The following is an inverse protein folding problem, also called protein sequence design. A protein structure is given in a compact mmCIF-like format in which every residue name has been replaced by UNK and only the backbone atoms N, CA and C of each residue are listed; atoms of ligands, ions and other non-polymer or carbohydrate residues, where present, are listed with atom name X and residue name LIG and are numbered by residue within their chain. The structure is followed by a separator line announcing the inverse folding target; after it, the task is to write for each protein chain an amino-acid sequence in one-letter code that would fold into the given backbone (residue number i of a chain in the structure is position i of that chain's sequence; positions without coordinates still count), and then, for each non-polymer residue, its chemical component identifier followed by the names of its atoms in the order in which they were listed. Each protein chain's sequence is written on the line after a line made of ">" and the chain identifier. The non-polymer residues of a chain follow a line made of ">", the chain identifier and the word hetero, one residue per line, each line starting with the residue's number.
data_IF_626874075954
#
_entry.id   IF_626874075954
#
_cell.length_a   1.000
_cell.length_b   1.000
_cell.length_c   1.000
_cell.angle_alpha   90.00
_cell.angle_beta   90.00
_cell.angle_gamma   90.00
#
_symmetry.space_group_name_H-M   'P 1'
#
loop_
_entity.id
_entity.type
_entity.pdbx_description
1 polymer ?
#
# COMPACT_ATOMS: atom_id res chain seq x y z
N UNK A 1 -5.99 69.70 30.65
CA UNK A 1 -5.13 69.57 29.64
C UNK A 1 -3.91 69.20 29.71
N UNK A 2 -3.79 68.03 29.12
CA UNK A 2 -2.35 67.49 28.34
C UNK A 2 -1.45 66.64 29.53
N UNK A 3 -1.07 65.65 29.18
CA UNK A 3 -1.11 64.72 28.42
C UNK A 3 0.33 63.57 28.94
N UNK A 4 -0.35 62.20 29.08
CA UNK A 4 1.01 61.10 29.56
C UNK A 4 0.30 60.00 28.64
N UNK A 5 1.51 59.49 27.88
CA UNK A 5 2.32 58.46 27.61
C UNK A 5 1.72 57.60 27.15
N UNK A 6 1.77 56.86 26.10
CA UNK A 6 1.33 55.53 25.41
C UNK A 6 2.19 54.31 25.70
N UNK A 7 1.62 53.39 26.00
CA UNK A 7 2.31 51.90 26.36
C UNK A 7 1.97 51.55 25.46
N UNK A 8 2.44 50.93 24.55
CA UNK A 8 2.48 49.69 23.23
C UNK A 8 1.87 48.21 23.90
N UNK A 9 0.97 47.68 23.63
CA UNK A 9 0.71 46.50 23.68
C UNK A 9 0.86 45.81 23.02
N UNK A 10 1.50 44.12 23.38
CA UNK A 10 2.36 43.67 22.26
C UNK A 10 1.69 42.81 21.81
N UNK A 11 1.75 42.50 20.22
CA UNK A 11 0.91 41.82 19.41
C UNK A 11 1.41 40.59 20.04
N UNK A 12 -0.64 40.07 19.39
CA UNK A 12 -0.31 38.25 19.68
C UNK A 12 -0.18 38.17 17.76
N UNK A 13 1.18 37.46 17.63
CA UNK A 13 1.02 36.69 16.42
C UNK A 13 0.06 35.53 16.13
N UNK A 14 -0.73 35.73 15.40
CA UNK A 14 -1.06 34.18 14.65
C UNK A 14 -0.37 33.56 13.93
N UNK A 15 -0.23 32.52 14.54
CA UNK A 15 0.74 31.29 13.77
C UNK A 15 0.37 30.72 12.96
N UNK A 16 0.47 31.73 11.86
CA UNK A 16 0.42 30.62 10.41
C UNK A 16 1.87 30.64 9.79
N UNK A 17 2.70 29.58 9.59
CA UNK A 17 3.87 29.46 8.77
C UNK A 17 2.73 29.22 7.12
N UNK A 18 3.43 30.47 6.19
CA UNK A 18 2.67 30.10 4.59
C UNK A 18 3.95 28.98 4.29
N UNK A 19 3.35 28.56 3.90
CA UNK A 19 4.25 27.12 3.12
C UNK A 19 5.19 27.86 1.95
N UNK A 20 6.24 27.44 1.83
CA UNK A 20 7.41 28.44 1.37
C UNK A 20 7.46 27.60 -0.44
N UNK A 21 6.93 28.33 -1.40
CA UNK A 21 7.26 27.36 -2.44
C UNK A 21 8.27 26.82 -2.32
N UNK A 22 8.33 25.71 -3.19
CA UNK A 22 9.69 24.72 -3.69
C UNK A 22 10.45 25.44 -5.55
N UNK A 23 9.96 26.87 -5.15
CA UNK A 23 11.30 27.16 -6.03
C UNK A 23 12.86 27.53 -5.52
N UNK A 24 13.03 26.08 -5.98
CA UNK A 24 14.74 25.94 -5.18
C UNK A 24 15.11 24.70 -4.64
N UNK A 25 14.17 23.82 -4.64
CA UNK A 25 14.42 22.00 -4.70
C UNK A 25 15.90 22.07 -5.13
N UNK A 26 16.98 21.02 -4.46
CA UNK A 26 18.09 20.76 -5.05
C UNK A 26 17.64 19.87 -6.16
N UNK A 27 18.10 19.77 -7.41
CA UNK A 27 18.26 19.12 -8.45
C UNK A 27 18.19 17.29 -8.65
N UNK A 28 18.66 17.03 -7.74
CA UNK A 28 18.13 15.79 -7.57
C UNK A 28 16.96 15.14 -6.98
N UNK A 29 16.53 16.38 -5.82
CA UNK A 29 15.30 15.74 -5.77
C UNK A 29 14.39 16.70 -6.15
N UNK A 30 14.49 17.73 -6.97
CA UNK A 30 13.40 17.34 -8.40
C UNK A 30 13.00 16.12 -9.22
N UNK A 31 14.24 15.77 -9.59
CA UNK A 31 14.22 14.52 -10.50
C UNK A 31 13.85 13.56 -9.76
N UNK A 32 13.55 13.18 -8.60
CA UNK A 32 12.97 12.58 -7.38
C UNK A 32 11.44 12.36 -7.91
N UNK A 33 11.25 13.69 -7.53
CA UNK A 33 10.01 14.17 -7.26
C UNK A 33 8.89 14.20 -8.66
N UNK A 34 10.01 14.48 -10.06
CA UNK A 34 9.60 13.88 -11.20
C UNK A 34 9.17 12.62 -11.55
N UNK A 35 9.78 11.65 -11.01
CA UNK A 35 9.46 10.10 -10.86
C UNK A 35 8.82 9.51 -10.25
N UNK A 36 8.23 10.15 -9.23
CA UNK A 36 7.02 9.82 -8.39
C UNK A 36 5.92 9.18 -8.86
N UNK A 37 5.25 10.11 -9.65
CA UNK A 37 4.20 9.21 -10.39
C UNK A 37 4.06 8.38 -11.03
N UNK A 38 4.68 8.25 -11.88
CA UNK A 38 5.36 6.67 -12.55
C UNK A 38 5.63 5.91 -11.94
N UNK A 39 6.38 6.09 -10.56
CA UNK A 39 6.77 4.82 -9.94
C UNK A 39 5.54 4.56 -9.06
N UNK A 40 4.61 5.64 -8.72
CA UNK A 40 3.18 5.16 -7.73
C UNK A 40 2.09 4.06 -8.54
N UNK A 41 2.35 5.01 -10.06
CA UNK A 41 1.60 4.41 -10.54
C UNK A 41 1.86 2.85 -11.31
N UNK A 42 2.80 2.40 -11.29
CA UNK A 42 3.59 1.04 -11.36
C UNK A 42 3.63 0.23 -10.22
N UNK A 43 3.13 0.50 -9.10
CA UNK A 43 3.27 -0.05 -7.98
C UNK A 43 1.70 -0.35 -7.15
N UNK A 44 1.68 -1.66 -6.97
CA UNK A 44 0.70 -1.86 -5.92
C UNK A 44 0.88 -1.82 -4.58
N UNK A 45 0.22 -0.68 -4.01
CA UNK A 45 -0.06 -0.30 -2.80
C UNK A 45 -1.04 -1.13 -2.07
N UNK A 46 -0.43 -1.85 -0.80
CA UNK A 46 -0.97 -2.95 -0.20
C UNK A 46 -0.70 -3.19 0.87
N UNK A 47 0.02 -2.01 1.51
CA UNK A 47 0.01 -1.51 2.80
C UNK A 47 -1.30 -1.65 3.49
N UNK A 48 -0.94 -1.97 5.12
CA UNK A 48 -2.61 -1.75 5.47
C UNK A 48 -3.18 -0.58 6.24
N UNK A 49 -1.84 0.39 6.09
CA UNK A 49 -1.81 1.74 6.89
C UNK A 49 -2.33 2.86 5.97
N UNK A 50 -1.88 2.37 4.34
CA UNK A 50 -2.04 3.74 3.74
C UNK A 50 -3.11 3.83 2.64
N UNK A 51 -4.51 2.64 3.25
CA UNK A 51 -5.80 2.67 2.44
C UNK A 51 -6.40 3.96 1.96
N UNK A 52 -6.02 4.32 0.98
CA UNK A 52 -7.15 6.13 0.98
C UNK A 52 -8.38 5.71 1.20
N UNK A 53 -9.09 6.49 2.23
CA UNK A 53 -10.41 7.16 2.20
C UNK A 53 -11.29 6.84 0.69
N UNK A 54 -12.22 6.30 0.00
CA UNK A 54 -12.71 6.38 -0.69
C UNK A 54 -13.03 7.77 -1.36
N UNK A 55 -12.55 8.49 -2.16
CA UNK A 55 -13.22 9.42 -2.54
C UNK A 55 -14.13 9.60 -2.85
N UNK A 56 -15.63 10.21 -1.76
CA UNK A 56 -16.91 9.80 -1.96
C UNK A 56 -16.60 11.31 -3.82
N UNK A 57 -17.57 10.96 -4.80
CA UNK A 57 -16.74 11.81 -5.80
C UNK A 57 -18.60 12.64 -5.60
N UNK A 58 -18.06 13.56 -4.86
CA UNK A 58 -19.37 14.85 -4.74
C UNK A 58 -20.37 14.37 -4.08
N UNK A 59 -20.62 13.36 -2.85
CA UNK A 59 -21.69 12.79 -2.18
C UNK A 59 -21.25 13.67 -0.51
N UNK A 60 -22.25 13.72 0.29
CA UNK A 60 -22.37 14.61 1.36
C UNK A 60 -22.02 13.96 2.10
N UNK A 61 -21.45 14.54 3.35
CA UNK A 61 -20.88 13.49 4.69
C UNK A 61 -22.22 13.32 5.60
N UNK A 62 -22.87 11.74 5.50
CA UNK A 62 -23.78 11.45 5.85
C UNK A 62 -24.29 9.90 5.28
N UNK A 63 -23.50 10.02 3.80
CA UNK A 63 -24.37 8.67 3.44
C UNK A 63 -23.24 7.39 3.16
N UNK A 64 -23.11 6.71 4.35
CA UNK A 64 -22.40 5.39 4.34
C UNK A 64 -22.74 4.28 3.79
N UNK A 65 -23.72 4.65 2.92
CA UNK A 65 -24.78 3.41 2.27
C UNK A 65 -24.90 4.01 0.77
N UNK A 66 -24.06 4.05 0.21
CA UNK A 66 -23.77 4.37 -0.71
C UNK A 66 -23.76 2.92 -1.78
N UNK A 67 -23.77 2.11 -3.17
CA UNK A 67 -23.97 1.12 -3.26
C UNK A 67 -22.45 1.34 -3.59
N UNK A 68 -21.88 2.16 -4.17
CA UNK A 68 -20.11 2.25 -4.11
C UNK A 68 -19.46 1.94 -3.05
N UNK A 69 -19.73 2.73 -2.06
CA UNK A 69 -18.69 2.24 -0.83
C UNK A 69 -18.97 0.77 -0.44
N UNK A 70 -20.37 -0.08 -0.65
CA UNK A 70 -20.52 -0.83 -0.19
C UNK A 70 -19.64 -1.81 -1.33
N UNK A 71 -20.01 -1.78 -2.29
CA UNK A 71 -18.94 -2.99 -3.69
C UNK A 71 -17.59 -2.76 -3.29
N UNK A 72 -17.05 -1.43 -3.09
CA UNK A 72 -15.65 -1.12 -2.31
C UNK A 72 -15.30 -2.05 -1.74
N UNK A 73 -16.04 -2.31 -0.28
CA UNK A 73 -15.74 -3.29 0.28
C UNK A 73 -15.76 -4.16 0.03
N UNK A 74 -16.41 -5.22 -0.38
CA UNK A 74 -17.09 -6.39 -0.99
C UNK A 74 -15.85 -6.95 -1.62
N UNK A 75 -15.37 -6.02 -2.49
CA UNK A 75 -13.84 -6.46 -3.33
C UNK A 75 -13.09 -6.62 -2.50
N UNK A 76 -12.41 -5.71 -1.55
CA UNK A 76 -11.59 -5.93 -0.38
C UNK A 76 -11.53 -7.15 0.18
N UNK A 77 -12.60 -7.01 0.56
CA UNK A 77 -12.91 -8.65 1.52
C UNK A 77 -12.39 -9.90 0.77
N UNK A 78 -13.34 -9.59 -0.39
CA UNK A 78 -13.13 -11.15 -1.73
C UNK A 78 -11.05 -11.27 -2.03
N UNK A 79 -11.21 -9.87 -2.15
CA UNK A 79 -9.18 -9.91 -2.15
C UNK A 79 -8.48 -10.44 -1.25
N UNK A 80 -8.83 -9.87 0.21
CA UNK A 80 -7.94 -10.72 1.44
C UNK A 80 -8.35 -11.95 1.45
N UNK A 81 -9.37 -12.18 1.17
CA UNK A 81 -9.84 -14.29 1.15
C UNK A 81 -9.37 -14.52 -0.03
N UNK A 82 -8.73 -14.31 -0.96
CA UNK A 82 -8.51 -14.86 -2.37
C UNK A 82 -6.76 -15.58 -1.60
N UNK A 83 -5.85 -13.94 -1.19
CA UNK A 83 -4.86 -13.79 -0.44
C UNK A 83 -4.62 -14.90 0.34
N UNK A 84 -5.55 -14.97 0.99
CA UNK A 84 -5.23 -16.08 2.31
C UNK A 84 -5.26 -17.06 2.18
N UNK A 85 -6.07 -18.00 1.20
CA UNK A 85 -6.50 -18.88 0.27
C UNK A 85 -5.38 -19.51 0.17
N UNK A 86 -5.01 -18.74 -1.32
CA UNK A 86 -3.59 -18.49 -1.55
C UNK A 86 -2.18 -19.05 -1.07
N UNK A 87 -2.19 -18.18 -0.10
CA UNK A 87 -0.84 -18.50 0.88
C UNK A 87 -0.91 -19.39 1.60
N UNK A 88 -2.69 -20.28 2.26
CA UNK A 88 -2.34 -21.43 2.69
C UNK A 88 -3.03 -22.51 1.38
N UNK A 89 -2.03 -22.60 -0.02
CA UNK A 89 -2.32 -23.41 -0.56
C UNK A 89 -0.85 -24.35 -0.30
N UNK A 90 -0.96 -25.93 -0.61
CA UNK A 90 -0.25 -26.59 -0.67
C UNK A 90 0.88 -26.72 -0.71
N UNK A 91 1.53 -25.61 -1.73
CA UNK A 91 2.55 -25.23 -2.40
C UNK A 91 3.55 -24.41 -1.72
N UNK A 92 2.68 -23.43 -1.60
CA UNK A 92 2.82 -22.23 -0.25
C UNK A 92 3.20 -22.22 0.87
N UNK A 93 2.44 -23.40 1.43
CA UNK A 93 2.87 -24.03 3.10
C UNK A 93 4.21 -24.83 2.61
N UNK A 94 4.32 -25.63 1.88
CA UNK A 94 4.86 -26.39 1.36
C UNK A 94 6.60 -25.48 1.56
N UNK A 95 6.26 -24.41 0.94
CA UNK A 95 8.01 -23.33 0.56
C UNK A 95 7.56 -22.45 2.43
N UNK A 96 6.78 -22.99 3.09
CA UNK A 96 6.86 -21.74 4.44
C UNK A 96 6.30 -20.97 4.78
N UNK A 97 5.30 -21.00 4.09
CA UNK A 97 4.03 -19.52 4.17
C UNK A 97 3.14 -20.41 5.01
N UNK A 98 2.73 -19.26 5.62
CA UNK A 98 1.55 -19.87 6.45
C UNK A 98 0.35 -18.17 6.78
N UNK A 99 -0.65 -18.20 7.03
CA UNK A 99 -1.73 -17.35 7.65
C UNK A 99 -1.61 -17.18 9.12
N UNK A 100 -1.54 -16.58 9.81
CA UNK A 100 -1.84 -16.47 11.24
C UNK A 100 -3.02 -16.84 11.87
N UNK A 101 -4.20 -16.33 11.50
CA UNK A 101 -5.47 -17.06 11.73
C UNK A 101 -6.30 -18.30 10.83
N UNK A 102 -5.37 -18.85 9.57
CA UNK A 102 -6.13 -19.75 8.79
C UNK A 102 -6.40 -18.85 7.75
N UNK A 103 -6.90 -18.08 7.86
CA UNK A 103 -7.81 -16.71 7.09
C UNK A 103 -8.41 -15.56 6.93
N UNK A 104 -9.12 -15.00 7.03
CA UNK A 104 -9.20 -13.52 7.22
C UNK A 104 -11.05 -12.98 7.07
N UNK A 105 -11.05 -12.27 7.82
CA UNK A 105 -12.80 -11.69 8.09
C UNK A 105 -12.87 -10.50 7.25
N UNK A 106 -11.29 -9.51 7.36
CA UNK A 106 -10.74 -8.19 6.98
C UNK A 106 -10.49 -8.50 5.97
N UNK A 107 -10.15 -6.73 5.52
CA UNK A 107 -9.72 -6.34 4.38
C UNK A 107 -7.83 -6.84 4.30
N UNK A 108 -7.37 -7.33 5.56
CA UNK A 108 -6.06 -7.75 5.96
C UNK A 108 -5.47 -8.72 5.47
N UNK A 109 -4.14 -9.15 5.65
CA UNK A 109 -3.94 -11.23 5.62
C UNK A 109 -2.29 -10.54 6.39
N UNK A 110 -2.45 -11.21 7.46
CA UNK A 110 -1.03 -11.59 7.88
C UNK A 110 -0.14 -12.81 7.95
N UNK A 111 0.93 -12.30 6.96
CA UNK A 111 1.36 -13.59 6.57
C UNK A 111 2.64 -14.11 7.47
N UNK A 112 2.46 -15.63 8.08
CA UNK A 112 3.67 -15.80 9.23
C UNK A 112 4.77 -16.62 8.14
N UNK A 113 5.61 -16.45 8.06
CA UNK A 113 7.27 -16.39 7.72
C UNK A 113 7.90 -17.07 8.79
N UNK A 114 7.64 -17.51 9.57
CA UNK A 114 8.55 -18.88 10.75
C UNK A 114 8.69 -19.34 9.77
N UNK A 115 8.34 -20.30 9.28
CA UNK A 115 8.73 -21.38 8.50
C UNK A 115 9.34 -21.26 6.93
N UNK A 116 9.43 -20.25 6.58
CA UNK A 116 9.95 -19.59 5.31
C UNK A 116 11.64 -19.45 5.83
N UNK A 117 12.44 -19.24 4.26
CA UNK A 117 13.70 -18.76 4.20
C UNK A 117 13.23 -17.17 4.36
N UNK A 118 12.44 -16.95 4.33
CA UNK A 118 12.20 -14.84 4.64
C UNK A 118 12.15 -14.60 5.67
N UNK A 119 13.06 -13.82 6.76
CA UNK A 119 12.46 -12.95 7.61
C UNK A 119 11.82 -11.81 6.88
N UNK A 120 10.85 -11.10 8.02
CA UNK A 120 9.48 -10.03 7.04
C UNK A 120 10.39 -8.80 6.58
N UNK A 121 11.52 -8.62 6.79
CA UNK A 121 12.06 -7.28 6.01
C UNK A 121 12.50 -7.95 4.83
N UNK A 122 13.20 -9.49 4.58
CA UNK A 122 13.46 -10.15 3.03
C UNK A 122 12.26 -10.19 2.33
N UNK A 123 10.74 -10.49 2.38
CA UNK A 123 9.49 -10.40 2.16
C UNK A 123 9.27 -9.11 1.79
N UNK A 124 9.62 -8.12 2.38
CA UNK A 124 8.86 -6.68 2.11
C UNK A 124 9.94 -6.20 0.84
N UNK A 125 10.92 -6.46 1.04
CA UNK A 125 11.88 -5.91 0.24
C UNK A 125 11.76 -6.70 -1.17
N UNK A 126 11.60 -7.73 -1.02
CA UNK A 126 11.62 -8.38 -2.28
C UNK A 126 10.39 -8.37 -2.85
N UNK A 127 9.13 -8.31 -1.98
CA UNK A 127 7.98 -7.99 -2.82
C UNK A 127 7.63 -6.27 -3.51
N UNK A 128 8.60 -5.43 -2.66
CA UNK A 128 9.45 -3.97 -3.32
C UNK A 128 9.84 -4.39 -4.67
N UNK A 129 10.72 -4.96 -4.62
CA UNK A 129 11.60 -5.01 -6.06
C UNK A 129 10.34 -5.09 -7.12
N UNK A 130 9.86 -6.19 -6.91
CA UNK A 130 8.27 -6.58 -8.23
C UNK A 130 6.87 -5.28 -8.09
N UNK A 131 7.07 -4.41 -7.60
CA UNK A 131 6.73 -3.51 -7.49
C UNK A 131 5.39 -3.09 -6.45
N UNK A 132 5.17 -4.44 -5.12
CA UNK A 132 4.43 -4.81 -4.51
C UNK A 132 4.60 -4.04 -3.08
N UNK A 133 4.14 -2.64 -2.60
CA UNK A 133 4.56 -1.97 -1.35
C UNK A 133 3.34 -3.30 -0.39
N UNK A 134 4.50 -3.53 0.74
CA UNK A 134 3.59 -4.51 2.37
C UNK A 134 4.58 -3.60 3.70
N UNK A 135 3.88 -3.70 4.38
CA UNK A 135 4.00 -3.78 5.43
C UNK A 135 5.17 -5.19 6.11
N UNK A 136 6.15 -5.17 6.81
CA UNK A 136 6.62 -6.00 7.38
C UNK A 136 5.99 -5.90 9.05
N UNK A 137 5.51 -7.00 9.32
CA UNK A 137 4.55 -7.20 10.66
C UNK A 137 4.86 -7.80 12.07
N UNK A 138 5.31 -7.80 12.88
CA UNK A 138 5.46 -8.71 14.13
C UNK A 138 4.11 -9.77 14.18
N UNK A 139 4.93 -11.14 14.60
CA UNK A 139 3.37 -12.08 14.42
C UNK A 139 3.07 -12.95 16.08
N UNK A 140 1.92 -13.24 16.15
CA UNK A 140 1.76 -13.38 17.64
C UNK A 140 2.53 -13.81 18.29
N UNK A 141 3.61 -14.07 19.83
CA UNK A 141 4.70 -14.48 19.87
C UNK A 141 5.97 -14.77 18.68
N UNK A 142 5.91 -13.10 18.74
CA UNK A 142 7.54 -13.45 17.38
C UNK A 142 8.57 -13.49 18.27
N UNK A 143 9.16 -14.39 17.24
CA UNK A 143 11.12 -14.72 18.41
C UNK A 143 11.49 -13.16 17.33
N UNK A 144 11.05 -13.07 16.73
CA UNK A 144 12.34 -11.53 16.11
C UNK A 144 12.58 -10.51 17.02
N UNK A 145 13.29 -9.78 17.13
CA UNK A 145 13.60 -8.16 18.04
C UNK A 145 12.57 -7.29 16.83
N UNK A 146 12.21 -6.23 17.85
CA UNK A 146 11.40 -5.32 17.29
C UNK A 146 11.63 -4.46 15.90
N UNK A 147 11.16 -4.46 15.22
CA UNK A 147 11.73 -4.01 14.03
C UNK A 147 11.76 -4.73 12.79
N UNK A 148 12.04 -6.08 12.84
CA UNK A 148 12.38 -6.85 11.87
C UNK A 148 11.08 -7.78 11.61
N UNK A 149 10.53 -8.01 12.87
CA UNK A 149 9.32 -9.31 12.46
C UNK A 149 9.19 -10.35 11.67
N UNK A 150 8.65 -11.11 12.42
CA UNK A 150 8.52 -12.56 11.07
C UNK A 150 7.44 -12.80 10.53
N UNK A 151 6.83 -11.67 9.73
CA UNK A 151 5.59 -11.57 8.91
C UNK A 151 5.57 -10.50 8.18
N UNK A 152 4.56 -10.61 7.21
CA UNK A 152 4.06 -9.65 6.51
C UNK A 152 2.72 -9.19 6.48
N UNK A 153 2.41 -7.89 6.36
CA UNK A 153 0.87 -7.29 6.50
C UNK A 153 0.71 -7.03 5.27
N UNK A 154 -0.60 -7.51 4.64
CA UNK A 154 -0.79 -7.41 2.98
C UNK A 154 -2.38 -6.40 3.60
N UNK A 155 -2.73 -5.29 2.69
CA UNK A 155 -3.81 -4.77 2.58
C UNK A 155 -4.79 -4.96 0.94
N UNK A 156 -5.89 -5.07 1.29
CA UNK A 156 -6.56 -4.57 -0.34
C UNK A 156 -7.44 -3.90 -0.47
N UNK A 157 -7.29 -3.13 0.23
CA UNK A 157 -8.56 -1.76 0.18
C UNK A 157 -8.38 -0.98 -0.74
N UNK A 158 -6.52 -0.17 -1.10
CA UNK A 158 -6.19 0.52 -1.77
C UNK A 158 -6.13 -0.24 -3.44
N UNK A 159 -6.19 -1.71 -3.30
CA UNK A 159 -6.29 -2.16 -4.81
C UNK A 159 -7.93 -1.95 -5.21
N UNK A 160 -8.83 -2.78 -4.12
CA UNK A 160 -10.19 -2.33 -4.35
C UNK A 160 -10.94 -0.98 -4.73
N UNK A 161 -10.54 -0.13 -4.27
CA UNK A 161 -10.50 1.57 -4.87
C UNK A 161 -9.84 1.69 -5.87
N UNK A 162 -9.37 0.89 -6.77
CA UNK A 162 -8.25 0.62 -7.48
C UNK A 162 -9.21 0.24 -9.08
N UNK A 163 -10.55 -0.45 -8.84
CA UNK A 163 -11.49 -0.82 -9.10
C UNK A 163 -10.82 -2.85 -9.58
N UNK A 164 -9.89 -3.01 -9.10
CA UNK A 164 -9.68 -4.54 -9.09
C UNK A 164 -10.27 -5.59 -8.54
N UNK A 165 -10.52 -5.92 -9.83
CA UNK A 165 -11.56 -7.52 -9.64
C UNK A 165 -11.32 -8.95 -9.00
N UNK A 166 -11.85 -9.90 -8.54
CA UNK A 166 -11.64 -11.00 -8.04
C UNK A 166 -10.46 -11.65 -8.60
N UNK A 167 -10.53 -11.54 -10.24
CA UNK A 167 -9.65 -12.32 -11.14
C UNK A 167 -8.26 -11.52 -11.11
N UNK A 168 -8.44 -10.32 -10.76
CA UNK A 168 -6.96 -9.45 -10.91
C UNK A 168 -6.40 -9.53 -9.15
N UNK A 169 -7.37 -9.96 -8.20
CA UNK A 169 -6.61 -9.97 -6.97
C UNK A 169 -6.16 -11.52 -6.86
N UNK A 170 -6.66 -12.56 -7.13
CA UNK A 170 -6.33 -14.20 -7.70
C UNK A 170 -4.66 -13.59 -8.19
N UNK A 171 -4.87 -13.16 -9.08
CA UNK A 171 -3.26 -12.81 -9.92
C UNK A 171 -2.51 -12.45 -8.93
N UNK A 172 -3.02 -10.97 -8.38
CA UNK A 172 -1.97 -10.94 -7.00
C UNK A 172 -1.33 -11.81 -6.53
N UNK A 173 -2.37 -12.83 -5.60
CA UNK A 173 -2.15 -13.51 -5.14
C UNK A 173 -1.06 -14.89 -5.50
N UNK A 174 -1.45 -14.74 -6.44
CA UNK A 174 -0.56 -15.73 -7.54
C UNK A 174 0.68 -15.23 -7.56
N UNK A 175 0.85 -13.88 -7.91
CA UNK A 175 2.34 -13.20 -7.72
C UNK A 175 2.53 -12.99 -5.98
N UNK A 176 2.43 -12.57 -5.37
CA UNK A 176 2.96 -12.66 -3.89
C UNK A 176 2.86 -14.23 -3.47
N UNK A 177 2.66 -15.05 -3.40
CA UNK A 177 2.90 -16.42 -3.19
C UNK A 177 4.10 -17.09 -3.94
N UNK A 178 4.42 -16.68 -5.59
CA UNK A 178 5.44 -17.01 -6.06
C UNK A 178 6.77 -16.22 -5.78
N UNK A 179 6.70 -14.96 -5.18
CA UNK A 179 7.89 -14.18 -5.18
C UNK A 179 8.05 -14.57 -3.44
N UNK A 180 7.43 -15.30 -2.59
CA UNK A 180 8.12 -15.12 -1.56
C UNK A 180 8.28 -16.84 -1.16
N UNK A 181 8.14 -18.00 -2.30
CA UNK A 181 8.65 -18.68 -2.32
C UNK A 181 10.10 -19.21 -2.60
N UNK A 182 10.86 -20.02 -2.09
CA UNK A 182 12.46 -20.36 -2.26
C UNK A 182 12.87 -20.14 -3.90
N UNK A 183 13.99 -20.37 -4.20
CA UNK A 183 14.25 -20.45 -5.87
C UNK A 183 13.64 -19.10 -6.58
N UNK A 184 12.87 -18.44 -6.43
CA UNK A 184 12.54 -17.02 -6.96
C UNK A 184 13.45 -16.55 -7.00
N UNK A 185 14.69 -16.56 -8.30
CA UNK A 185 15.72 -15.83 -8.46
C UNK A 185 15.31 -14.82 -9.25
N UNK A 186 16.68 -13.96 -9.74
CA UNK A 186 16.83 -12.91 -10.95
C UNK A 186 15.09 -12.73 -11.79
N UNK A 187 15.72 -13.74 -12.46
CA UNK A 187 14.65 -13.67 -14.04
C UNK A 187 13.23 -13.83 -13.52
N UNK A 188 13.07 -14.79 -12.54
CA UNK A 188 11.74 -14.86 -11.92
C UNK A 188 11.26 -13.72 -11.59
N UNK A 189 11.81 -12.79 -10.83
CA UNK A 189 11.38 -11.36 -9.89
C UNK A 189 11.48 -10.39 -10.97
N UNK A 190 12.01 -10.96 -12.43
CA UNK A 190 11.83 -9.60 -13.34
C UNK A 190 10.25 -10.11 -14.01
N UNK A 191 9.97 -11.65 -14.46
CA UNK A 191 8.72 -11.81 -14.66
C UNK A 191 7.74 -11.73 -14.01
N UNK A 192 7.90 -11.65 -12.82
CA UNK A 192 6.67 -11.28 -11.78
C UNK A 192 6.72 -10.06 -11.92
N UNK A 193 7.21 -8.53 -11.49
CA UNK A 193 6.96 -7.51 -11.89
C UNK A 193 6.75 -6.94 -13.57
N UNK A 194 6.80 -8.00 -14.57
CA UNK A 194 6.40 -7.86 -15.71
C UNK A 194 4.54 -7.80 -15.11
N UNK A 195 4.08 -9.12 -14.73
CA UNK A 195 2.86 -9.23 -14.29
C UNK A 195 2.14 -8.14 -13.75
N UNK A 196 2.82 -7.45 -12.17
CA UNK A 196 2.49 -6.65 -11.55
C UNK A 196 2.02 -5.48 -12.58
N UNK A 197 3.11 -4.63 -13.70
CA UNK A 197 3.38 -3.98 -14.22
C UNK A 197 2.17 -4.29 -15.23
N UNK A 198 1.81 -4.90 -15.71
CA UNK A 198 0.56 -5.18 -16.21
C UNK A 198 -0.79 -4.89 -15.56
N UNK A 199 -0.90 -5.06 -14.60
CA UNK A 199 -2.23 -5.36 -13.20
C UNK A 199 -2.49 -4.06 -13.04
N UNK A 200 -1.23 -3.32 -12.75
CA UNK A 200 -0.97 -1.86 -12.41
C UNK A 200 -1.86 -0.56 -13.64
N UNK A 201 -1.25 -1.24 -15.14
CA UNK A 201 -1.70 -0.58 -16.00
C UNK A 201 -3.26 -0.85 -16.41
N UNK A 202 -3.65 -2.03 -16.17
CA UNK A 202 -5.33 -1.98 -16.29
C UNK A 202 -6.20 -1.28 -15.25
N UNK A 203 -5.53 -0.68 -14.42
CA UNK A 203 -6.24 -0.18 -13.07
C UNK A 203 -5.51 1.06 -12.61
N UNK A 204 -5.13 2.31 -13.54
CA UNK A 204 -4.54 3.25 -13.41
C UNK A 204 -4.71 4.05 -11.93
N UNK A 205 -3.56 4.61 -10.99
CA UNK A 205 -4.01 5.56 -10.34
C UNK A 205 -5.06 6.80 -10.54
N UNK A 206 -4.38 7.56 -11.84
CA UNK A 206 -4.90 8.81 -11.86
C UNK A 206 -4.91 8.52 -13.49
N UNK A 207 -6.07 8.14 -13.94
CA UNK A 207 -7.02 8.01 -15.11
C UNK A 207 -6.77 9.71 -15.80
N UNK A 208 -7.30 11.05 -15.04
CA UNK A 208 -7.85 12.25 -15.43
C UNK A 208 -5.86 13.00 -16.01
N UNK A 209 -4.78 12.37 -15.40
CA UNK A 209 -3.52 13.23 -15.40
C UNK A 209 -2.57 12.23 -16.82
N UNK A 210 -3.38 11.03 -17.10
CA UNK A 210 -3.01 10.26 -18.60
C UNK A 210 -3.16 10.77 -19.55
N UNK A 211 -4.45 12.02 -19.47
CA UNK A 211 -4.98 13.42 -21.00
C UNK A 211 -4.06 14.41 -20.90
N UNK A 212 -3.34 14.89 -19.88
CA UNK A 212 -2.85 16.21 -20.61
C UNK A 212 -1.33 15.99 -20.43
N UNK A 213 -0.66 14.41 -20.33
CA UNK A 213 0.84 14.61 -20.74
C UNK A 213 1.08 13.67 -22.62
N UNK A 214 0.05 14.37 -23.13
CA UNK A 214 -0.61 13.46 -24.60
C UNK A 214 -0.26 14.70 -25.39
#
# INVERSE_FOLDING_TARGET
>A
MTTAVQHGGRSRADGTVPGRPLAGAAPDVAAATASEPARRQSTLEMTASGDPEPRAVGEAPGSVLTTGFAEHWERALTGAELLAERLLARDSRAAGLDVVSGGTDVHVVLVDLRGSHLDGRQAEDRLHEIGIAVDRHPVPRDPATPGAGSGVRIGTRALAARGFAAADFAEVADVVAAALRPGTDHLARLALRGRVRALARRHPLHPDLTEADR
#
